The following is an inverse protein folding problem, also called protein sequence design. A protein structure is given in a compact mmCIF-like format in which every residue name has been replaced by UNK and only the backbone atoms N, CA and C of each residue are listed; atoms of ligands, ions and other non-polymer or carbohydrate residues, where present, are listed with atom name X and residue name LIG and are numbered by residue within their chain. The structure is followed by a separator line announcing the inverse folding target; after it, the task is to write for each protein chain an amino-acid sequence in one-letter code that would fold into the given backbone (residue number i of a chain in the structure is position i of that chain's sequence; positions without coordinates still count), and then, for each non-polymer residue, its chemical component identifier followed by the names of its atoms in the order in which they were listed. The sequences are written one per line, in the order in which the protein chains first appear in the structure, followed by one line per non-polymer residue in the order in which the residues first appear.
data_IF_445826984792
#
_entry.id   IF_445826984792
#
_cell.length_a   1.000
_cell.length_b   1.000
_cell.length_c   1.000
_cell.angle_alpha   90.00
_cell.angle_beta   90.00
_cell.angle_gamma   90.00
#
_symmetry.space_group_name_H-M   'P 1'
#
loop_
_entity.id
_entity.type
_entity.pdbx_description
1 polymer ?
#
# COMPACT_ATOMS: atom_id res chain seq x y z
N UNK A 1 10.74 -30.87 -2.16
CA UNK A 1 9.98 -29.69 -2.80
C UNK A 1 9.88 -28.78 -1.38
N UNK A 2 10.40 -28.17 -0.83
CA UNK A 2 9.83 -27.69 0.62
C UNK A 2 10.11 -25.36 -0.21
N UNK A 3 8.54 -25.18 0.31
CA UNK A 3 8.35 -23.79 -0.13
C UNK A 3 9.30 -22.85 0.91
N UNK A 4 10.12 -22.09 0.52
CA UNK A 4 10.76 -21.06 1.44
C UNK A 4 9.54 -20.18 1.49
N UNK A 5 8.53 -19.72 2.47
CA UNK A 5 8.52 -18.58 2.73
C UNK A 5 9.48 -17.76 2.90
N UNK A 6 9.23 -16.25 1.69
CA UNK A 6 10.32 -15.27 1.75
C UNK A 6 9.35 -14.52 3.20
N UNK A 7 9.82 -14.47 4.25
CA UNK A 7 9.84 -13.91 5.49
C UNK A 7 10.24 -12.26 4.70
N UNK A 8 8.99 -11.63 4.70
CA UNK A 8 8.87 -10.40 5.29
C UNK A 8 8.89 -10.15 6.58
N UNK A 9 9.91 -9.38 7.08
CA UNK A 9 10.93 -9.66 8.19
C UNK A 9 10.13 -9.85 9.43
N UNK A 10 10.41 -10.69 9.94
CA UNK A 10 10.06 -10.68 12.06
C UNK A 10 11.62 -10.13 12.30
N UNK A 11 11.37 -9.29 12.58
CA UNK A 11 12.09 -8.07 13.45
C UNK A 11 11.52 -8.80 14.36
N UNK A 12 11.84 -8.99 15.18
CA UNK A 12 11.64 -10.34 16.28
C UNK A 12 11.19 -9.63 17.48
N UNK A 13 9.56 -9.67 16.90
CA UNK A 13 8.54 -9.15 17.84
C UNK A 13 8.84 -10.56 19.02
N UNK A 14 9.51 -9.72 20.33
CA UNK A 14 9.90 -10.61 21.48
C UNK A 14 8.48 -11.92 21.39
N UNK A 15 9.17 -12.73 21.82
CA UNK A 15 9.34 -14.13 21.26
C UNK A 15 7.85 -14.38 21.89
N UNK A 16 6.67 -13.93 22.62
CA UNK A 16 5.51 -13.86 23.18
C UNK A 16 4.58 -13.19 22.10
N UNK A 17 4.94 -13.06 20.54
CA UNK A 17 3.64 -12.37 19.46
C UNK A 17 3.61 -12.99 17.93
N UNK A 18 2.82 -13.42 17.53
CA UNK A 18 2.61 -13.20 16.41
C UNK A 18 1.29 -13.53 14.98
N UNK A 19 0.85 -13.65 14.30
CA UNK A 19 -0.53 -13.17 13.66
C UNK A 19 -0.57 -14.81 13.12
N UNK A 20 0.26 -15.42 13.04
CA UNK A 20 -0.42 -17.15 12.80
C UNK A 20 -0.85 -17.40 13.76
N UNK A 21 -0.40 -17.19 15.71
CA UNK A 21 -1.18 -17.86 16.48
C UNK A 21 -2.42 -16.88 16.66
N UNK A 22 -1.99 -15.47 16.63
CA UNK A 22 -3.21 -14.73 16.72
C UNK A 22 -3.77 -13.72 15.52
N UNK A 23 -4.65 -14.58 14.97
CA UNK A 23 -5.02 -14.18 13.49
C UNK A 23 -5.66 -12.85 13.32
N UNK A 24 -6.26 -12.10 12.42
CA UNK A 24 -7.36 -11.05 12.21
C UNK A 24 -8.24 -11.89 12.35
N UNK A 25 -9.44 -11.41 13.30
CA UNK A 25 -10.14 -12.22 13.24
C UNK A 25 -11.27 -11.93 11.67
N UNK A 26 -11.58 -13.54 10.92
CA UNK A 26 -12.58 -13.41 10.11
C UNK A 26 -13.58 -13.13 10.21
N UNK A 27 -14.79 -12.67 9.32
CA UNK A 27 -16.40 -11.98 9.90
C UNK A 27 -17.23 -12.80 10.85
N UNK A 28 -16.63 -13.91 10.62
CA UNK A 28 -17.40 -15.23 11.46
C UNK A 28 -17.03 -15.39 12.48
N UNK A 29 -15.73 -14.82 13.13
CA UNK A 29 -15.30 -14.93 14.10
C UNK A 29 -15.13 -14.00 15.17
N UNK A 30 -15.86 -12.48 15.03
CA UNK A 30 -16.39 -11.37 16.00
C UNK A 30 -17.38 -12.23 16.79
N UNK A 31 -17.11 -11.77 18.21
CA UNK A 31 -18.30 -12.11 19.07
C UNK A 31 -19.58 -11.36 19.45
N UNK A 32 -20.57 -11.47 19.90
CA UNK A 32 -21.81 -10.82 19.55
C UNK A 32 -21.93 -9.28 19.79
N UNK A 33 -21.25 -9.29 21.20
CA UNK A 33 -20.95 -7.92 21.66
C UNK A 33 -19.97 -6.86 20.77
N UNK A 34 -18.68 -7.62 20.29
CA UNK A 34 -17.84 -7.10 18.88
C UNK A 34 -19.02 -6.64 17.61
N UNK A 35 -19.80 -7.67 17.05
CA UNK A 35 -20.72 -6.97 16.07
C UNK A 35 -21.65 -6.24 16.38
N UNK A 36 -22.05 -5.81 17.80
CA UNK A 36 -22.62 -4.84 18.49
C UNK A 36 -22.15 -3.42 18.02
N UNK A 37 -20.73 -3.27 18.32
CA UNK A 37 -19.83 -2.42 18.24
C UNK A 37 -20.14 -1.84 16.79
N UNK A 38 -19.25 -2.53 16.03
CA UNK A 38 -19.73 -2.73 14.43
C UNK A 38 -20.75 -2.19 14.15
N UNK A 39 -22.20 -2.74 14.07
CA UNK A 39 -23.06 -2.22 13.91
C UNK A 39 -23.69 -0.55 13.97
N UNK A 40 -23.44 -0.53 15.63
CA UNK A 40 -23.91 0.81 16.33
C UNK A 40 -22.89 1.60 15.17
N UNK A 41 -21.55 1.49 15.68
CA UNK A 41 -20.90 2.43 14.21
C UNK A 41 -21.71 3.00 12.88
N UNK A 42 -21.62 1.89 12.45
CA UNK A 42 -22.16 1.88 10.74
C UNK A 42 -23.58 2.88 11.22
N UNK A 43 -24.58 2.50 12.12
CA UNK A 43 -25.57 3.59 11.90
C UNK A 43 -25.41 5.13 12.45
N UNK A 44 -24.37 5.42 13.20
CA UNK A 44 -23.75 6.79 13.50
C UNK A 44 -23.24 7.24 12.31
N UNK A 45 -21.92 7.04 11.88
CA UNK A 45 -21.19 7.42 10.97
C UNK A 45 -22.00 7.63 9.47
N UNK A 46 -22.64 6.67 9.57
CA UNK A 46 -23.06 5.53 8.01
C UNK A 46 -21.98 5.00 7.29
N UNK A 47 -22.55 4.22 6.52
CA UNK A 47 -21.89 3.12 5.77
C UNK A 47 -20.29 2.84 5.35
N UNK A 48 -19.87 4.06 5.09
CA UNK A 48 -18.67 4.47 4.19
C UNK A 48 -17.83 4.74 4.66
N UNK A 49 -17.44 5.12 6.51
CA UNK A 49 -15.82 5.87 7.15
C UNK A 49 -14.79 4.76 6.89
N UNK A 50 -14.33 5.02 6.11
CA UNK A 50 -13.19 3.80 6.20
C UNK A 50 -12.64 3.55 7.10
N UNK A 51 -11.69 5.21 7.37
CA UNK A 51 -10.70 5.20 8.33
C UNK A 51 -11.23 5.02 9.86
N UNK A 52 -12.33 5.69 10.30
CA UNK A 52 -13.27 5.21 11.34
C UNK A 52 -13.36 3.66 11.67
N UNK A 53 -13.83 3.26 10.66
CA UNK A 53 -13.81 1.40 10.73
C UNK A 53 -12.31 0.58 10.61
N UNK A 54 -11.44 1.02 9.73
CA UNK A 54 -9.84 0.22 10.30
C UNK A 54 -10.07 0.22 11.75
N UNK A 55 -10.28 2.13 12.48
CA UNK A 55 -9.69 2.11 13.85
C UNK A 55 -10.80 1.81 14.67
N UNK A 56 -11.91 1.19 14.25
CA UNK A 56 -12.39 0.31 15.56
C UNK A 56 -12.22 -1.48 15.18
N UNK A 57 -12.09 -1.97 13.99
CA UNK A 57 -11.44 -3.19 13.73
C UNK A 57 -10.28 -3.59 14.87
N UNK A 58 -9.32 -2.20 14.57
CA UNK A 58 -8.19 -2.36 14.73
C UNK A 58 -8.29 -2.56 16.56
N UNK A 59 -8.83 -1.55 17.10
CA UNK A 59 -9.33 -1.61 18.85
C UNK A 59 -9.91 -3.04 19.13
N UNK A 60 -10.66 -3.73 18.14
CA UNK A 60 -11.38 -4.96 18.74
C UNK A 60 -10.37 -6.06 18.62
N UNK A 61 -9.29 -5.80 17.98
CA UNK A 61 -8.27 -6.67 17.77
C UNK A 61 -7.36 -6.56 19.23
N UNK A 62 -6.97 -5.10 19.67
CA UNK A 62 -6.24 -5.18 20.78
C UNK A 62 -6.45 -5.33 22.11
N UNK A 63 -8.17 -5.10 22.05
CA UNK A 63 -9.10 -6.32 23.56
C UNK A 63 -8.54 -7.69 23.47
N UNK A 64 -8.82 -8.34 22.10
CA UNK A 64 -9.08 -9.25 22.23
C UNK A 64 -6.91 -9.99 22.31
N UNK A 65 -6.06 -9.25 22.23
CA UNK A 65 -4.88 -9.93 21.91
C UNK A 65 -4.09 -8.42 22.68
N UNK A 66 -4.23 -8.95 24.01
CA UNK A 66 -3.51 -7.26 24.94
C UNK A 66 -2.22 -7.84 24.61
N UNK A 67 -1.37 -9.02 24.31
CA UNK A 67 -0.29 -8.86 24.50
C UNK A 67 0.53 -8.66 22.60
N UNK A 68 0.02 -8.04 22.14
CA UNK A 68 0.43 -7.29 20.73
C UNK A 68 0.98 -6.21 21.51
N UNK A 69 0.41 -4.93 22.22
CA UNK A 69 0.49 -3.92 22.86
C UNK A 69 2.22 -3.97 23.56
N UNK A 70 2.00 -5.32 24.46
CA UNK A 70 3.43 -5.39 25.08
C UNK A 70 4.57 -5.85 24.09
N UNK A 71 4.26 -7.03 22.56
CA UNK A 71 5.22 -6.75 22.08
C UNK A 71 6.08 -5.53 20.92
N UNK A 72 4.68 -4.92 20.43
CA UNK A 72 4.92 -3.77 20.11
C UNK A 72 4.53 -2.14 20.93
N UNK A 73 5.39 -1.81 21.15
CA UNK A 73 4.64 -0.69 22.61
C UNK A 73 4.34 0.52 21.40
N UNK A 74 4.43 0.97 20.67
CA UNK A 74 4.29 2.02 19.72
C UNK A 74 2.64 1.67 19.19
N UNK A 75 1.69 2.07 19.47
CA UNK A 75 0.17 2.01 18.86
C UNK A 75 0.03 2.41 17.12
N UNK A 76 1.32 3.28 16.57
CA UNK A 76 0.94 3.32 14.89
C UNK A 76 1.62 2.55 14.52
N UNK A 77 3.04 1.85 15.11
CA UNK A 77 3.81 1.03 14.36
C UNK A 77 2.67 -0.60 14.60
N UNK A 78 2.08 -0.78 15.42
CA UNK A 78 1.08 -1.96 15.89
C UNK A 78 -0.08 -1.59 14.68
N UNK A 79 -0.46 -0.27 14.76
CA UNK A 79 -2.17 -0.47 13.74
C UNK A 79 -1.02 -0.82 12.06
N UNK A 80 -0.03 -0.30 12.35
CA UNK A 80 0.78 -0.44 10.53
C UNK A 80 0.77 -1.86 10.10
N UNK A 81 1.22 -2.82 11.43
CA UNK A 81 1.32 -4.14 11.32
C UNK A 81 0.46 -5.18 11.12
N UNK A 82 -0.89 -4.74 12.06
CA UNK A 82 -2.02 -5.01 11.69
C UNK A 82 -2.44 -4.54 10.51
N UNK A 83 -2.66 -3.85 10.00
CA UNK A 83 -3.14 -3.57 8.82
C UNK A 83 -2.30 -4.25 7.15
N UNK A 84 -0.95 -4.18 7.54
CA UNK A 84 -0.70 -5.00 6.70
C UNK A 84 -0.97 -6.99 6.56
N UNK A 85 -1.22 -6.97 7.77
CA UNK A 85 -1.45 -8.59 7.85
C UNK A 85 -2.94 -8.34 7.55
N UNK A 86 -3.62 -7.55 8.07
CA UNK A 86 -5.45 -7.42 7.17
C UNK A 86 -5.54 -7.59 5.73
N UNK A 87 -4.55 -6.41 5.58
CA UNK A 87 -4.20 -6.56 3.79
C UNK A 87 -4.18 -8.18 3.60
N UNK A 88 -3.09 -8.90 3.92
CA UNK A 88 -2.32 -10.19 3.55
C UNK A 88 -3.53 -11.13 3.20
N UNK A 89 -4.50 -11.39 4.62
CA UNK A 89 -5.12 -12.66 5.12
C UNK A 89 -6.48 -12.33 4.99
N UNK A 90 -7.18 -11.48 5.05
CA UNK A 90 -8.66 -11.10 4.99
C UNK A 90 -8.77 -10.93 3.64
N UNK A 91 -9.93 -11.64 3.46
CA UNK A 91 -11.14 -11.41 2.49
C UNK A 91 -12.31 -10.50 3.03
N UNK A 92 -12.25 -9.44 2.13
CA UNK A 92 -13.16 -8.20 2.44
C UNK A 92 -14.22 -8.00 3.35
N UNK A 93 -14.49 -7.15 4.42
CA UNK A 93 -14.64 -5.64 3.48
C UNK A 93 -13.25 -4.48 4.17
N UNK A 94 -12.68 -5.32 5.62
CA UNK A 94 -12.10 -4.51 6.24
C UNK A 94 -10.56 -4.15 5.23
N UNK A 95 -9.73 -4.92 4.59
CA UNK A 95 -8.88 -4.54 3.80
C UNK A 95 -9.15 -3.78 2.61
N UNK A 96 -10.47 -3.16 2.36
CA UNK A 96 -10.30 -2.61 1.03
C UNK A 96 -10.98 -0.95 2.08
N UNK A 97 -11.16 -1.02 2.89
CA UNK A 97 -11.01 0.18 3.59
C UNK A 97 -9.82 0.90 3.95
N UNK A 98 -8.57 -0.09 4.36
CA UNK A 98 -7.17 0.34 4.60
C UNK A 98 -6.66 1.01 3.56
N UNK A 99 -6.90 0.31 2.31
CA UNK A 99 -6.21 0.72 1.08
C UNK A 99 -6.71 1.98 0.94
N UNK A 100 -8.53 2.18 0.68
CA UNK A 100 -9.31 3.34 0.15
C UNK A 100 -8.94 4.43 0.59
N UNK A 101 -8.93 4.26 2.21
CA UNK A 101 -8.15 5.13 3.44
C UNK A 101 -6.75 6.44 3.17
N UNK A 102 -6.15 5.23 2.51
CA UNK A 102 -4.85 5.33 2.34
C UNK A 102 -4.55 6.07 1.02
N UNK A 103 -5.18 5.90 -0.19
CA UNK A 103 -4.89 6.01 -1.09
C UNK A 103 -6.07 7.38 -1.26
N UNK A 104 -6.85 7.39 -0.56
CA UNK A 104 -7.77 8.94 -0.49
C UNK A 104 -7.16 9.75 0.35
N UNK A 105 -6.18 9.71 1.05
CA UNK A 105 -5.68 10.57 2.30
C UNK A 105 -4.14 11.21 1.19
N UNK A 106 -3.46 9.43 0.37
CA UNK A 106 -2.63 10.40 -0.22
C UNK A 106 -2.90 11.43 -1.26
N UNK A 107 -4.02 11.09 -2.28
CA UNK A 107 -4.97 12.18 -3.25
C UNK A 107 -5.22 13.57 -2.70
N UNK A 108 -5.09 13.29 -1.58
CA UNK A 108 -5.97 14.65 -0.90
C UNK A 108 -4.88 15.66 -0.74
N UNK A 109 -3.59 15.12 -0.28
CA UNK A 109 -3.05 15.54 0.23
C UNK A 109 -1.60 16.46 -1.10
N UNK A 110 -2.19 15.32 -2.30
CA UNK A 110 -1.42 15.98 -3.35
C UNK A 110 -1.84 17.34 -4.46
N UNK A 111 -3.67 16.62 -4.41
CA UNK A 111 -4.42 17.98 -4.53
C UNK A 111 -4.36 19.29 -4.02
N UNK A 112 -4.23 18.99 -2.49
CA UNK A 112 -4.25 20.45 -1.76
C UNK A 112 -2.85 21.04 -1.95
N UNK A 113 -1.98 20.63 -2.24
CA UNK A 113 -0.38 21.17 -1.89
C UNK A 113 0.32 21.13 -2.97
N UNK A 114 1.28 22.76 -3.44
CA UNK A 114 1.88 22.57 -4.44
C UNK A 114 3.47 22.57 -4.11
N UNK A 115 3.97 20.88 -4.25
CA UNK A 115 5.42 20.34 -3.67
C UNK A 115 6.26 21.03 -4.80
N UNK A 116 6.27 21.97 -5.51
CA UNK A 116 7.91 22.35 -6.56
C UNK A 116 8.44 21.49 -7.27
N UNK A 117 8.09 20.48 -7.46
CA UNK A 117 9.20 19.50 -7.89
C UNK A 117 9.16 18.11 -6.75
N UNK A 118 9.45 18.34 -6.21
CA UNK A 118 9.18 16.97 -4.99
C UNK A 118 7.62 16.00 -5.44
N UNK A 119 8.36 14.50 -5.51
CA UNK A 119 7.51 13.88 -5.98
C UNK A 119 8.42 12.39 -5.86
N UNK A 120 7.55 11.61 -5.49
CA UNK A 120 7.59 9.65 -5.82
C UNK A 120 7.66 9.44 -6.82
N UNK A 121 8.85 8.86 -7.47
CA UNK A 121 9.33 7.59 -8.67
C UNK A 121 9.54 6.36 -8.79
N UNK A 122 9.25 5.54 -7.04
CA UNK A 122 10.01 4.49 -6.20
C UNK A 122 10.99 5.06 -5.64
N UNK A 123 12.03 5.90 -5.58
CA UNK A 123 12.60 7.11 -4.94
C UNK A 123 11.53 8.66 -4.63
N UNK A 124 12.31 9.46 -3.62
CA UNK A 124 12.43 10.84 -3.72
C UNK A 124 13.05 11.48 -4.62
N UNK A 125 12.39 12.12 -4.94
CA UNK A 125 13.24 13.02 -6.38
C UNK A 125 14.28 13.96 -5.56
N UNK A 126 14.06 14.82 -4.15
CA UNK A 126 15.01 15.37 -3.09
C UNK A 126 14.41 14.90 -1.93
N UNK A 127 15.29 14.94 -0.88
CA UNK A 127 14.62 15.26 0.35
C UNK A 127 13.50 16.32 0.82
N UNK A 128 12.26 16.02 1.55
CA UNK A 128 11.66 16.99 1.88
C UNK A 128 11.93 18.18 2.71
N UNK A 129 11.30 19.28 2.39
CA UNK A 129 12.03 20.44 2.69
C UNK A 129 10.60 21.10 3.67
N UNK A 130 9.20 21.17 3.14
CA UNK A 130 8.52 21.56 3.55
C UNK A 130 7.83 20.94 4.54
N UNK A 131 6.76 21.17 4.89
CA UNK A 131 5.61 20.63 6.46
C UNK A 131 4.91 19.93 5.44
N UNK A 132 4.36 20.43 4.24
CA UNK A 132 3.13 19.41 3.33
C UNK A 132 4.10 18.15 2.74
N UNK A 133 5.62 18.81 2.29
CA UNK A 133 6.32 17.60 1.57
C UNK A 133 6.58 16.64 2.69
N UNK A 134 6.95 16.97 3.74
CA UNK A 134 6.85 15.71 4.91
C UNK A 134 6.02 14.85 5.29
N UNK A 135 4.29 15.29 5.33
CA UNK A 135 3.55 14.48 5.59
C UNK A 135 3.24 13.90 4.10
N UNK A 136 3.62 14.37 2.74
CA UNK A 136 3.18 13.46 1.80
C UNK A 136 4.23 12.54 1.56
N UNK A 137 5.22 12.78 2.41
CA UNK A 137 6.46 11.58 2.15
C UNK A 137 5.88 10.57 3.41
N UNK A 138 5.93 10.69 4.30
CA UNK A 138 5.06 9.55 5.30
C UNK A 138 3.95 9.09 4.85
N UNK A 139 3.07 9.99 3.97
CA UNK A 139 2.11 8.85 3.47
C UNK A 139 2.24 7.87 2.35
N UNK A 140 3.22 8.17 1.94
CA UNK A 140 3.99 7.34 0.56
C UNK A 140 4.43 6.24 1.64
N UNK A 141 5.48 6.51 2.08
CA UNK A 141 5.97 5.38 3.30
C UNK A 141 5.54 4.27 3.77
N UNK A 142 4.05 5.14 4.55
CA UNK A 142 2.94 4.30 5.47
C UNK A 142 2.59 3.31 4.59
N UNK A 143 2.31 3.47 3.07
CA UNK A 143 1.68 2.59 2.46
C UNK A 143 2.54 1.93 1.74
N UNK A 144 3.94 1.83 1.39
CA UNK A 144 4.77 1.25 0.50
C UNK A 144 4.67 -0.20 1.02
N UNK A 145 4.71 -0.78 2.59
CA UNK A 145 4.38 -1.94 2.93
C UNK A 145 3.17 -2.41 2.72
N UNK A 146 1.88 -2.02 2.21
CA UNK A 146 0.83 -2.48 1.39
C UNK A 146 0.68 -2.91 -0.04
N UNK A 147 1.72 -2.26 -0.58
CA UNK A 147 2.00 -2.58 -2.21
C UNK A 147 2.96 -4.20 -2.23
N UNK A 148 3.84 -4.03 -1.36
CA UNK A 148 4.71 -5.36 -0.78
C UNK A 148 4.28 -6.48 -0.57
N UNK A 149 2.53 -6.01 -0.21
CA UNK A 149 1.83 -7.12 -0.48
C UNK A 149 1.47 -8.24 -1.35
N UNK A 150 2.03 -7.49 -2.98
CA UNK A 150 1.79 -7.52 -3.94
C UNK A 150 0.29 -7.89 -4.25
N UNK A 151 -0.83 -7.83 -3.46
CA UNK A 151 -2.29 -8.19 -3.40
C UNK A 151 -3.15 -7.26 -4.36
N UNK A 152 -3.34 -7.70 -5.96
CA UNK A 152 -3.62 -7.06 -6.97
C UNK A 152 -5.02 -5.59 -6.86
N UNK A 153 -5.30 -5.81 -5.22
CA UNK A 153 -6.20 -4.55 -4.68
C UNK A 153 -5.58 -3.44 -4.51
N UNK A 154 -4.05 -3.66 -3.96
CA UNK A 154 -3.24 -3.19 -3.91
C UNK A 154 -2.86 -2.34 -4.56
N UNK A 155 -2.26 -2.70 -5.66
CA UNK A 155 -1.44 -2.67 -6.79
C UNK A 155 -2.27 -1.98 -7.65
N UNK A 156 -3.09 -2.53 -7.76
CA UNK A 156 -4.49 -1.74 -8.62
C UNK A 156 -4.76 0.58 -8.17
N UNK A 157 -5.08 -0.23 -6.64
CA UNK A 157 -4.80 1.27 -5.91
C UNK A 157 -3.70 2.14 -6.01
N UNK A 158 -2.23 1.58 -6.13
CA UNK A 158 -1.39 2.65 -6.05
C UNK A 158 -0.96 3.07 -7.29
N UNK A 159 -1.59 1.66 -8.57
CA UNK A 159 -1.23 2.61 -9.87
C UNK A 159 -2.34 3.50 -10.26
N UNK A 160 -3.65 3.60 -9.57
CA UNK A 160 -4.70 4.74 -9.50
C UNK A 160 -4.04 6.20 -9.19
N UNK A 161 -3.67 5.98 -8.07
CA UNK A 161 -2.56 6.94 -7.72
C UNK A 161 -1.72 7.82 -8.29
N UNK A 162 -0.49 6.78 -8.98
CA UNK A 162 0.06 7.24 -10.07
C UNK A 162 -0.35 7.76 -11.44
N UNK A 163 -1.92 7.28 -11.55
CA UNK A 163 -2.33 7.68 -13.13
C UNK A 163 -2.82 8.90 -12.73
N UNK A 164 -3.25 9.69 -11.47
CA UNK A 164 -3.70 10.84 -11.46
C UNK A 164 -2.48 11.84 -11.16
N UNK A 165 -1.21 11.39 -11.50
CA UNK A 165 0.35 12.15 -10.80
C UNK A 165 0.67 12.14 -10.15
N UNK A 166 -0.09 11.75 -8.94
CA UNK A 166 0.36 11.72 -7.71
C UNK A 166 1.22 11.55 -6.85
N UNK A 167 1.53 10.13 -7.54
CA UNK A 167 2.74 9.44 -7.42
C UNK A 167 3.43 9.65 -8.97
N UNK A 168 4.78 9.62 -9.43
CA UNK A 168 5.24 9.46 -10.92
C UNK A 168 6.25 8.34 -11.13
N UNK A 169 5.87 6.92 -11.22
CA UNK A 169 6.86 5.78 -10.94
C UNK A 169 7.46 5.99 -12.25
N UNK A 170 9.16 5.62 -12.07
CA UNK A 170 9.70 5.13 -12.56
C UNK A 170 9.54 3.90 -14.12
N UNK A 171 9.92 3.98 -14.97
CA UNK A 171 9.50 2.83 -15.87
C UNK A 171 9.64 1.53 -15.02
N UNK A 172 10.83 1.31 -14.42
CA UNK A 172 11.07 0.45 -13.77
C UNK A 172 10.51 -0.15 -13.08
N UNK A 173 9.49 0.60 -11.63
CA UNK A 173 8.64 0.26 -11.02
C UNK A 173 7.24 0.29 -12.03
N UNK A 174 6.49 0.98 -12.43
CA UNK A 174 6.19 1.13 -13.25
C UNK A 174 5.47 -0.83 -13.77
N UNK A 175 6.39 -0.89 -14.87
CA UNK A 175 6.50 -1.81 -15.60
C UNK A 175 6.00 -3.16 -14.66
N UNK A 176 6.87 -3.51 -13.35
CA UNK A 176 7.05 -4.21 -12.39
C UNK A 176 5.67 -4.65 -11.64
N UNK A 177 4.96 -3.11 -11.64
CA UNK A 177 4.16 -3.29 -10.78
C UNK A 177 2.22 -3.40 -11.79
N UNK A 178 2.46 -2.76 -12.95
CA UNK A 178 1.93 -3.29 -13.57
C UNK A 178 1.56 -4.80 -14.20
N UNK A 179 2.73 -5.45 -14.56
CA UNK A 179 2.84 -6.85 -15.03
C UNK A 179 2.53 -7.64 -13.94
N UNK A 180 2.77 -7.40 -12.51
CA UNK A 180 2.63 -8.50 -11.67
C UNK A 180 0.99 -7.79 -11.56
N UNK A 181 0.36 -6.82 -11.43
CA UNK A 181 -1.24 -6.96 -11.72
C UNK A 181 -1.93 -7.42 -12.74
N UNK A 182 -1.56 -7.23 -13.64
CA UNK A 182 -1.83 -8.18 -15.11
C UNK A 182 -1.83 -9.63 -14.54
N UNK A 183 -0.56 -10.22 -13.88
CA UNK A 183 -0.49 -11.41 -13.87
C UNK A 183 -1.27 -12.19 -12.75
N UNK A 184 -1.94 -11.34 -11.71
CA UNK A 184 -2.71 -11.89 -10.62
C UNK A 184 -4.19 -12.21 -11.22
N UNK A 185 -4.94 -11.72 -12.64
CA UNK A 185 -5.89 -12.29 -13.23
C UNK A 185 -6.78 -12.04 -12.29
N UNK A 186 -7.24 -10.93 -11.54
CA UNK A 186 -8.37 -10.41 -10.98
C UNK A 186 -8.91 -8.91 -11.22
N UNK A 187 -8.21 -8.64 -12.47
CA UNK A 187 -8.59 -7.17 -12.96
C UNK A 187 -8.54 -7.11 -14.13
N UNK A 188 -9.60 -6.85 -14.70
CA UNK A 188 -10.05 -6.59 -16.37
C UNK A 188 -9.84 -5.33 -16.71
N UNK A 189 -9.07 -4.57 -16.20
CA UNK A 189 -8.79 -3.01 -16.16
C UNK A 189 -7.16 -3.60 -17.14
N UNK A 190 -7.00 -3.50 -18.46
CA UNK A 190 -5.76 -2.98 -19.47
C UNK A 190 -4.91 -2.32 -18.76
N UNK A 191 -3.75 -2.45 -18.62
CA UNK A 191 -2.93 -1.71 -17.46
C UNK A 191 -1.74 -2.09 -18.45
N UNK A 192 -1.82 -1.66 -20.03
CA UNK A 192 -0.62 -1.92 -21.25
C UNK A 192 0.70 -1.31 -20.22
N UNK A 193 2.08 -1.89 -20.85
CA UNK A 193 3.66 -1.68 -20.34
C UNK A 193 3.93 -0.99 -21.82
N UNK A 194 3.37 -1.20 -23.04
CA UNK A 194 3.75 -0.85 -24.47
C UNK A 194 4.67 0.30 -24.52
N UNK A 195 4.05 1.60 -23.33
CA UNK A 195 4.54 2.71 -23.30
C UNK A 195 5.89 2.63 -22.91
N UNK A 196 6.31 1.71 -22.00
CA UNK A 196 7.38 1.79 -21.16
C UNK A 196 8.71 0.65 -22.08
N UNK A 197 7.89 -0.21 -22.91
CA UNK A 197 9.19 -0.80 -23.54
C UNK A 197 10.16 0.15 -24.27
N UNK A 198 9.84 1.02 -25.12
CA UNK A 198 11.21 1.49 -25.28
C UNK A 198 12.44 2.85 -25.00
N UNK A 199 11.73 2.53 -22.94
CA UNK A 199 12.55 3.17 -21.68
C UNK A 199 13.65 1.83 -21.51
N UNK A 200 13.13 0.64 -21.76
CA UNK A 200 13.91 -0.62 -21.15
C UNK A 200 14.52 -1.37 -22.03
N UNK A 201 15.62 -1.39 -21.65
CA UNK A 201 16.56 -2.72 -22.24
C UNK A 201 16.00 -3.89 -22.35
N UNK A 202 16.16 -4.84 -23.27
CA UNK A 202 15.99 -6.04 -23.00
C UNK A 202 16.41 -7.17 -21.62
N UNK A 203 17.34 -6.52 -21.44
CA UNK A 203 18.32 -6.95 -20.39
C UNK A 203 17.74 -6.31 -19.04
N UNK A 204 16.93 -5.55 -19.13
CA UNK A 204 16.47 -4.72 -17.59
C UNK A 204 15.11 -5.40 -17.84
N UNK A 205 14.64 -5.84 -18.82
CA UNK A 205 12.76 -6.33 -18.70
C UNK A 205 13.03 -7.84 -18.20
N UNK A 206 14.03 -8.54 -18.61
CA UNK A 206 14.16 -9.62 -18.20
C UNK A 206 14.91 -9.63 -16.49
N UNK A 207 15.53 -8.97 -16.26
CA UNK A 207 15.23 -9.02 -14.48
C UNK A 207 14.13 -8.34 -14.00
N UNK A 208 13.44 -7.31 -14.58
CA UNK A 208 12.32 -7.12 -14.02
C UNK A 208 11.15 -8.45 -14.17
N UNK A 209 11.44 -8.84 -14.84
CA UNK A 209 10.16 -10.10 -14.82
C UNK A 209 10.41 -11.10 -14.06
N UNK A 210 12.11 -11.39 -13.84
CA UNK A 210 12.69 -12.21 -13.01
C UNK A 210 12.16 -11.83 -11.11
N UNK A 211 12.18 -9.95 -11.15
CA UNK A 211 11.63 -9.75 -9.91
C UNK A 211 9.87 -9.99 -9.64
N UNK A 212 9.54 -9.77 -10.43
CA UNK A 212 8.11 -9.92 -10.64
C UNK A 212 7.52 -11.60 -10.23
N UNK A 213 8.65 -12.56 -10.80
CA UNK A 213 8.44 -13.76 -10.72
C UNK A 213 8.77 -14.50 -8.99
N UNK A 214 9.81 -13.64 -8.56
CA UNK A 214 9.72 -13.89 -7.28
C UNK A 214 9.01 -12.78 -6.14
N UNK A 215 8.24 -12.13 -6.69
CA UNK A 215 7.56 -10.67 -5.64
C UNK A 215 8.49 -9.44 -4.59
N UNK A 216 9.29 -9.32 -5.57
CA UNK A 216 11.06 -8.94 -4.76
C UNK A 216 10.82 -7.31 -5.18
N UNK A 217 9.76 -6.93 -5.10
CA UNK A 217 9.40 -5.47 -5.11
C UNK A 217 10.84 -4.21 -4.88
N UNK A 218 11.28 -4.85 -3.32
CA UNK A 218 12.46 -4.27 -2.64
C UNK A 218 13.54 -4.01 -3.77
N UNK A 219 14.13 -5.17 -4.79
CA UNK A 219 15.19 -5.43 -5.36
C UNK A 219 14.93 -4.22 -6.55
N UNK A 220 13.67 -4.15 -7.10
CA UNK A 220 13.46 -2.97 -8.18
C UNK A 220 13.51 -1.79 -7.63
N UNK A 221 13.03 -1.38 -6.23
CA UNK A 221 13.04 -0.12 -5.75
C UNK A 221 14.52 0.04 -5.39
N UNK A 222 15.77 -0.91 -4.70
CA UNK A 222 17.18 -0.58 -4.82
C UNK A 222 17.97 -0.65 -6.16
N UNK A 223 17.40 -0.78 -7.43
CA UNK A 223 17.70 -0.77 -8.38
C UNK A 223 17.08 0.15 -9.56
N UNK A 224 16.58 0.61 -9.14
CA UNK A 224 15.22 2.43 -9.55
C UNK A 224 16.54 3.04 -9.74
N UNK A 225 17.08 3.88 -10.76
CA UNK A 225 17.44 4.97 -11.11
C UNK A 225 16.84 5.99 -9.94
N UNK A 226 17.79 7.16 -9.96
CA UNK A 226 17.19 8.80 -9.36
C UNK A 226 16.22 9.01 -10.40
N UNK A 227 14.86 9.73 -9.79
CA UNK A 227 13.92 10.53 -10.46
C UNK A 227 14.49 11.10 -11.73
N UNK A 228 13.69 10.90 -13.11
CA UNK A 228 13.85 12.03 -13.73
C UNK A 228 13.33 13.04 -13.28
N UNK A 229 13.85 14.22 -13.74
CA UNK A 229 13.49 15.71 -13.89
C UNK A 229 12.34 15.44 -14.15
N UNK A 230 11.00 16.63 -13.66
CA UNK A 230 9.84 16.25 -14.21
C UNK A 230 9.98 16.91 -15.45
N UNK A 231 9.00 16.81 -16.70
CA UNK A 231 9.08 17.41 -17.84
C UNK A 231 8.47 18.62 -17.22
N UNK A 232 8.24 19.83 -17.76
CA UNK A 232 7.77 20.97 -17.74
C UNK A 232 6.46 20.66 -17.93
N UNK A 233 5.53 20.99 -17.09
CA UNK A 233 4.00 20.97 -17.43
C UNK A 233 4.07 21.98 -17.90
N UNK A 234 3.44 21.19 -19.71
CA UNK A 234 2.09 22.18 -20.35
C UNK A 234 0.96 22.09 -20.00
N UNK A 235 0.73 22.91 -19.52
CA UNK A 235 -0.95 22.55 -18.59
C UNK A 235 -2.26 22.23 -19.38
N UNK A 236 -2.29 21.02 -19.99
CA UNK A 236 -2.92 20.37 -20.96
C UNK A 236 -3.76 19.33 -19.85
N UNK A 237 -3.24 18.95 -19.01
CA UNK A 237 -3.54 17.81 -18.06
C UNK A 237 -4.81 17.47 -17.90
N UNK A 238 -5.64 18.31 -17.43
CA UNK A 238 -6.66 18.55 -16.94
C UNK A 238 -8.35 18.77 -17.69
N UNK A 239 -8.39 18.50 -19.14
CA UNK A 239 -9.36 18.37 -19.93
C UNK A 239 -9.99 17.24 -19.85
N UNK A 240 -9.77 16.13 -19.72
CA UNK A 240 -10.45 14.92 -19.90
C UNK A 240 -11.09 14.05 -18.81
N UNK A 241 -11.00 14.48 -17.50
CA UNK A 241 -12.05 14.20 -16.52
C UNK A 241 -13.53 14.65 -16.44
#
# INVERSE_FOLDING_TARGET
MGFLFSAFGSQALGASWSFEENTVPARMQFAEEEWALLEDKKRMNGPFDCKSDSELYFGIYERRYPEFEKAVPDRRERLQLWQIEAIATYPYPLFSCVVRDWSSALLRRYWTSNFGGFFYCGRWSRPAISPAEKRFQAAVEWGLPYVETMRSDMLFHFLTVAKVNAVRLNADVEYFLRTALRQSGDFHADWPVGHLLPELSEERIAELDAAIARRDLDFVLEATPSCPAPPLKDGSALRDL
#
